data_IF_566049144772
#
_entry.id   IF_566049144772
#
_cell.length_a   1.000
_cell.length_b   1.000
_cell.length_c   1.000
_cell.angle_alpha   90.00
_cell.angle_beta   90.00
_cell.angle_gamma   90.00
#
_symmetry.space_group_name_H-M   'P 1'
#
loop_
_entity.id
_entity.type
_entity.pdbx_description
1 polymer ?
#
# COMPACT_ATOMS: atom_id res chain seq x y z
N UNK A 1 17.68 -1.34 14.07
CA UNK A 1 16.80 -2.34 13.45
C UNK A 1 16.07 -3.26 14.48
N UNK A 2 14.35 -2.91 14.72
CA UNK A 2 13.93 -3.56 15.63
C UNK A 2 13.24 -4.56 15.17
N UNK A 3 12.71 -4.53 13.96
CA UNK A 3 12.34 -5.66 13.23
C UNK A 3 13.12 -7.12 12.91
N UNK A 4 14.41 -6.84 12.33
CA UNK A 4 15.54 -8.08 12.09
C UNK A 4 15.82 -8.90 13.51
N UNK A 5 15.76 -7.82 14.66
CA UNK A 5 15.68 -8.38 16.00
C UNK A 5 14.98 -9.08 15.94
N UNK A 6 13.82 -8.98 16.11
CA UNK A 6 12.29 -9.97 16.30
C UNK A 6 11.80 -11.07 15.65
N UNK A 7 12.56 -11.10 14.46
CA UNK A 7 12.55 -12.14 13.46
C UNK A 7 13.90 -13.29 13.66
N UNK A 8 15.12 -12.41 14.53
CA UNK A 8 16.28 -13.45 14.96
C UNK A 8 15.44 -13.66 16.36
N UNK A 9 14.97 -13.15 16.95
CA UNK A 9 14.19 -13.75 17.86
C UNK A 9 13.56 -15.01 17.71
N UNK A 10 12.55 -14.52 16.67
CA UNK A 10 11.58 -15.65 16.70
C UNK A 10 12.00 -17.10 16.28
N UNK A 11 13.61 -16.83 15.17
CA UNK A 11 13.89 -18.09 14.71
C UNK A 11 13.64 -18.15 13.34
N UNK A 12 13.14 -17.25 12.87
CA UNK A 12 12.94 -17.19 11.58
C UNK A 12 14.26 -16.63 10.61
N UNK A 13 14.77 -15.58 10.90
CA UNK A 13 16.17 -15.35 10.55
C UNK A 13 17.15 -15.45 11.02
N UNK A 14 18.99 -15.83 10.93
CA UNK A 14 19.97 -16.04 11.15
C UNK A 14 20.81 -14.77 10.77
N UNK A 15 21.16 -13.94 11.68
CA UNK A 15 22.54 -12.78 11.42
C UNK A 15 23.81 -13.28 11.46
N UNK A 16 24.65 -13.05 10.76
CA UNK A 16 26.27 -13.64 10.75
C UNK A 16 26.83 -12.25 10.41
N UNK A 17 27.69 -11.82 11.10
CA UNK A 17 28.60 -10.28 10.75
C UNK A 17 30.02 -10.99 10.10
N UNK A 18 30.24 -10.20 8.63
CA UNK A 18 30.89 -10.74 7.41
C UNK A 18 32.43 -10.80 8.07
N UNK A 19 32.88 -9.93 8.69
CA UNK A 19 34.05 -10.30 9.89
C UNK A 19 34.20 -10.00 11.28
N UNK A 20 34.57 -11.07 12.02
CA UNK A 20 33.85 -11.18 13.36
C UNK A 20 34.75 -9.91 14.41
N UNK A 21 35.73 -9.37 13.49
CA UNK A 21 36.05 -8.41 14.19
C UNK A 21 36.13 -6.99 14.11
N UNK A 22 36.30 -6.54 12.77
CA UNK A 22 35.53 -5.45 12.35
C UNK A 22 34.22 -4.94 12.15
N UNK A 23 32.91 -6.38 12.46
CA UNK A 23 31.52 -6.38 12.21
C UNK A 23 31.26 -4.91 11.26
N UNK A 24 31.84 -4.06 10.16
CA UNK A 24 30.92 -3.53 9.55
C UNK A 24 30.31 -4.06 9.08
N UNK A 25 29.45 -5.44 8.94
CA UNK A 25 28.05 -5.71 7.70
C UNK A 25 27.84 -7.09 8.43
N UNK A 26 26.60 -6.56 8.30
CA UNK A 26 25.59 -8.06 9.21
C UNK A 26 24.99 -8.84 7.96
N UNK A 27 25.44 -9.94 7.88
CA UNK A 27 24.05 -10.51 6.73
C UNK A 27 23.20 -11.78 7.44
N UNK A 28 21.83 -11.14 7.07
CA UNK A 28 20.88 -12.55 7.35
C UNK A 28 20.63 -13.01 6.44
N UNK A 29 20.38 -14.26 6.85
CA UNK A 29 19.46 -15.72 5.99
C UNK A 29 18.37 -16.50 6.86
N UNK A 30 17.42 -16.42 5.76
CA UNK A 30 16.41 -17.36 6.51
C UNK A 30 16.82 -18.96 6.74
N UNK A 31 16.23 -18.86 7.71
CA UNK A 31 16.36 -20.52 8.86
C UNK A 31 15.64 -21.30 8.13
N UNK A 32 15.43 -22.97 8.48
CA UNK A 32 14.75 -23.76 7.55
C UNK A 32 13.21 -23.12 8.15
N UNK A 33 13.48 -23.00 9.70
CA UNK A 33 11.63 -22.60 9.94
C UNK A 33 11.03 -21.02 9.25
N UNK A 34 11.94 -20.05 8.52
CA UNK A 34 12.06 -18.71 8.04
C UNK A 34 11.37 -19.38 6.57
N UNK A 35 11.93 -20.27 6.46
CA UNK A 35 11.61 -20.83 4.96
C UNK A 35 10.53 -21.34 4.62
N UNK A 36 9.90 -22.19 6.15
CA UNK A 36 8.21 -22.63 6.18
C UNK A 36 7.05 -21.51 6.36
N UNK A 37 7.64 -20.60 6.72
CA UNK A 37 6.81 -19.73 7.38
C UNK A 37 5.95 -18.30 5.35
N UNK A 38 7.35 -18.11 5.25
CA UNK A 38 7.79 -17.42 4.49
C UNK A 38 6.38 -17.78 3.06
N UNK A 39 6.31 -18.54 2.41
CA UNK A 39 5.03 -18.72 1.73
C UNK A 39 3.92 -18.60 1.85
N UNK A 40 3.58 -18.81 3.45
CA UNK A 40 1.81 -18.05 3.65
C UNK A 40 2.48 -16.69 3.86
N UNK A 41 3.14 -16.23 4.31
CA UNK A 41 2.98 -14.69 4.65
C UNK A 41 2.87 -14.27 3.32
N UNK A 42 3.40 -14.49 2.11
CA UNK A 42 3.98 -14.27 1.02
C UNK A 42 2.23 -14.59 0.42
N UNK A 43 1.59 -15.74 0.61
CA UNK A 43 0.32 -15.85 0.10
C UNK A 43 -0.76 -14.73 0.83
N UNK A 44 -0.78 -14.58 2.07
CA UNK A 44 -1.36 -13.30 2.36
C UNK A 44 -1.23 -12.09 1.85
N UNK A 45 -0.12 -11.39 1.52
CA UNK A 45 0.14 -10.23 0.70
C UNK A 45 -0.18 -10.29 -0.50
N UNK A 46 -0.19 -11.55 -1.42
CA UNK A 46 -0.40 -11.53 -2.62
C UNK A 46 -2.30 -11.29 -2.79
N UNK A 47 -2.84 -12.05 -1.56
CA UNK A 47 -4.39 -12.04 -1.34
C UNK A 47 -5.04 -10.78 -1.12
N UNK A 48 -4.21 -9.89 0.06
CA UNK A 48 -4.26 -8.80 0.18
C UNK A 48 -4.34 -7.52 -0.80
N UNK A 49 -2.85 -7.46 -1.64
CA UNK A 49 -2.91 -7.06 -3.02
C UNK A 49 -3.67 -7.20 -3.73
N UNK A 50 -4.08 -7.91 -4.42
CA UNK A 50 -5.72 -8.75 -5.55
C UNK A 50 -6.43 -8.11 -4.65
N UNK A 51 -7.09 -7.88 -3.61
CA UNK A 51 -8.27 -7.25 -2.81
C UNK A 51 -8.40 -5.76 -3.18
N UNK A 52 -6.96 -5.52 -2.90
CA UNK A 52 -7.00 -3.84 -2.96
C UNK A 52 -6.73 -3.26 -4.64
N UNK A 53 -6.57 -4.31 -5.38
CA UNK A 53 -6.56 -3.71 -6.93
C UNK A 53 -8.02 -4.00 -7.06
N UNK A 54 -8.78 -5.11 -7.00
CA UNK A 54 -10.08 -5.05 -7.36
C UNK A 54 -10.80 -4.33 -7.18
N UNK A 55 -10.98 -3.88 -5.28
CA UNK A 55 -11.44 -2.58 -4.65
C UNK A 55 -11.14 -0.90 -5.01
N UNK A 56 -9.82 -0.93 -5.67
CA UNK A 56 -9.31 0.67 -6.26
C UNK A 56 -9.90 0.33 -7.50
N UNK A 57 -10.13 -1.01 -8.64
CA UNK A 57 -10.46 -0.88 -9.77
C UNK A 57 -12.02 -0.52 -9.60
N UNK A 58 -12.95 -1.22 -8.45
CA UNK A 58 -14.13 -1.04 -8.93
C UNK A 58 -14.37 0.82 -8.31
N UNK A 59 -14.00 1.05 -7.48
CA UNK A 59 -13.99 2.93 -7.02
C UNK A 59 -13.68 3.43 -8.08
N UNK A 60 -12.58 3.33 -9.23
CA UNK A 60 -12.37 4.00 -10.44
C UNK A 60 -13.54 3.81 -11.67
N UNK A 61 -13.92 2.64 -11.71
CA UNK A 61 -15.22 2.57 -12.66
C UNK A 61 -16.14 3.58 -12.02
N UNK A 62 -16.43 3.68 -10.51
CA UNK A 62 -17.64 4.75 -10.39
C UNK A 62 -17.53 5.91 -10.05
N UNK A 63 -16.01 6.40 -10.27
CA UNK A 63 -15.91 7.98 -10.42
C UNK A 63 -15.96 8.12 -12.40
N UNK A 64 -15.37 6.88 -12.78
CA UNK A 64 -15.34 7.36 -14.19
C UNK A 64 -16.98 7.74 -14.66
N UNK A 65 -17.61 6.72 -14.26
CA UNK A 65 -19.04 6.55 -14.74
C UNK A 65 -20.08 8.25 -14.11
N UNK A 66 -19.24 8.58 -12.89
CA UNK A 66 -19.91 9.91 -12.70
C UNK A 66 -19.45 10.99 -12.91
N UNK A 67 -18.22 11.07 -13.78
CA UNK A 67 -17.83 12.18 -14.41
C UNK A 67 -18.34 11.89 -15.93
N UNK A 68 -18.68 11.18 -16.39
CA UNK A 68 -18.79 10.82 -18.12
C UNK A 68 -20.35 10.60 -17.74
N UNK A 69 -21.00 10.17 -17.40
CA UNK A 69 -22.23 10.01 -17.23
C UNK A 69 -23.76 11.21 -16.70
N UNK A 70 -22.91 11.76 -15.35
CA UNK A 70 -23.94 12.24 -14.57
C UNK A 70 -23.56 13.39 -15.29
N UNK A 71 -24.48 14.87 -15.85
CA UNK A 71 -24.44 16.17 -16.27
C UNK A 71 -23.57 16.81 -15.41
N UNK A 72 -22.05 17.10 -15.72
CA UNK A 72 -21.69 18.15 -14.45
C UNK A 72 -22.24 19.36 -14.07
N UNK A 73 -23.09 19.36 -13.28
CA UNK A 73 -23.96 20.29 -12.54
C UNK A 73 -22.94 21.74 -13.22
N UNK A 74 -24.36 22.30 -14.52
CA UNK A 74 -23.86 23.09 -14.95
C UNK A 74 -23.50 24.13 -13.91
N UNK A 75 -22.13 24.93 -14.07
CA UNK A 75 -22.28 26.23 -13.50
C UNK A 75 -23.48 27.13 -13.95
N UNK A 76 -24.32 27.76 -13.13
CA UNK A 76 -25.51 28.16 -13.30
C UNK A 76 -25.15 29.68 -13.27
N UNK A 77 -24.81 30.49 -14.53
CA UNK A 77 -23.87 31.39 -14.75
C UNK A 77 -23.97 32.51 -13.73
N UNK A 78 -22.85 32.99 -13.17
CA UNK A 78 -22.79 33.49 -12.06
C UNK A 78 -23.15 35.16 -12.67
N UNK A 79 -23.72 35.64 -14.07
CA UNK A 79 -24.22 36.74 -13.96
C UNK A 79 -25.86 36.73 -13.30
N UNK A 80 -26.35 35.92 -13.02
CA UNK A 80 -28.10 36.16 -12.65
C UNK A 80 -28.06 36.69 -11.56
N UNK A 81 -26.94 36.52 -10.67
CA UNK A 81 -27.03 37.46 -9.24
C UNK A 81 -26.99 38.82 -9.14
N UNK A 82 -25.92 39.39 -10.28
CA UNK A 82 -25.48 40.50 -10.27
C UNK A 82 -26.70 41.72 -10.98
N UNK A 83 -27.75 41.69 -11.61
CA UNK A 83 -29.06 41.75 -12.92
C UNK A 83 -29.80 42.08 -11.07
N UNK A 84 -30.03 41.80 -10.20
CA UNK A 84 -31.10 41.97 -9.43
C UNK A 84 -30.47 43.25 -8.25
N UNK A 85 -29.49 43.57 -8.57
CA UNK A 85 -29.43 44.31 -7.12
C UNK A 85 -29.09 46.25 -8.02
N UNK A 86 -29.65 46.30 -9.10
CA UNK A 86 -29.68 47.57 -9.68
C UNK A 86 -30.80 48.05 -10.20
N UNK A 87 -31.95 47.68 -9.50
CA UNK A 87 -33.09 48.13 -9.36
C UNK A 87 -34.06 48.61 -8.78
#
# INVERSE_FOLDING_TARGET
YPLLRRLEQSGLIEGAWEHPERRSRRYYSLTPAGRKEYPVEKMMRDAKIMQLYEGTSQIQRLVIARETLLPRKAEAPAEAAEASATA
#
